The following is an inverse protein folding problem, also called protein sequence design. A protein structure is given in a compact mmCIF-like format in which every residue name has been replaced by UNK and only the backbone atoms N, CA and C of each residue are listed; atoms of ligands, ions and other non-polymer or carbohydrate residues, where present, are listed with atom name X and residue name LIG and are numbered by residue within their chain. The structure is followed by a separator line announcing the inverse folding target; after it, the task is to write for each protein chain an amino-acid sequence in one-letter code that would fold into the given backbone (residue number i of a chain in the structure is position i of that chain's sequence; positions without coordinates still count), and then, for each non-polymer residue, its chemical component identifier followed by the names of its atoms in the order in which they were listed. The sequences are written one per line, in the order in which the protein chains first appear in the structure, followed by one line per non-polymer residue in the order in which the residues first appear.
data_IF_020836649900
#
_entry.id   IF_020836649900
#
_cell.length_a   1.000
_cell.length_b   1.000
_cell.length_c   1.000
_cell.angle_alpha   90.00
_cell.angle_beta   90.00
_cell.angle_gamma   90.00
#
_symmetry.space_group_name_H-M   'P 1'
#
loop_
_entity.id
_entity.type
_entity.pdbx_description
1 polymer ?
#
# COMPACT_ATOMS: atom_id res chain seq x y z
N UNK A 1 12.36 -26.14 -14.33
CA UNK A 1 10.65 -25.52 -14.53
C UNK A 1 10.29 -24.91 -13.49
N UNK A 2 10.95 -25.75 -12.22
CA UNK A 2 10.77 -24.73 -10.85
C UNK A 2 11.46 -23.45 -10.67
N UNK A 3 12.66 -23.23 -11.38
CA UNK A 3 13.38 -21.98 -10.80
C UNK A 3 12.21 -20.93 -11.76
N UNK A 4 11.88 -21.51 -12.76
CA UNK A 4 10.99 -20.23 -13.66
C UNK A 4 9.60 -19.86 -12.85
N UNK A 5 8.94 -20.80 -12.18
CA UNK A 5 7.88 -20.89 -11.73
C UNK A 5 8.07 -19.86 -10.48
N UNK A 6 9.04 -19.94 -9.44
CA UNK A 6 9.62 -19.09 -8.32
C UNK A 6 9.56 -18.10 -9.50
N UNK A 7 10.55 -17.51 -10.25
CA UNK A 7 10.46 -16.49 -10.23
C UNK A 7 8.77 -15.80 -10.38
N UNK A 8 8.08 -16.42 -11.06
CA UNK A 8 6.90 -15.50 -11.43
C UNK A 8 6.02 -15.62 -9.88
N UNK A 9 6.88 -16.16 -9.01
CA UNK A 9 5.98 -16.07 -7.40
C UNK A 9 6.53 -14.51 -6.65
N UNK A 10 8.00 -14.70 -7.21
CA UNK A 10 8.72 -13.29 -6.17
C UNK A 10 8.97 -12.41 -7.17
N UNK A 11 8.72 -12.18 -8.64
CA UNK A 11 8.81 -10.83 -9.07
C UNK A 11 7.41 -10.09 -9.19
N UNK A 12 6.23 -10.62 -9.05
CA UNK A 12 5.71 -9.62 -8.50
C UNK A 12 5.14 -9.14 -7.50
N UNK A 13 5.27 -10.32 -6.32
CA UNK A 13 5.38 -9.73 -5.04
C UNK A 13 6.19 -8.60 -4.47
N UNK A 14 7.31 -8.59 -4.95
CA UNK A 14 8.60 -7.56 -5.06
C UNK A 14 7.93 -6.34 -5.49
N UNK A 15 7.15 -6.47 -6.86
CA UNK A 15 6.65 -4.92 -7.83
C UNK A 15 5.60 -4.56 -6.83
N UNK A 16 4.54 -5.70 -5.75
CA UNK A 16 3.62 -5.03 -4.94
C UNK A 16 4.53 -4.36 -3.88
N UNK A 17 5.65 -5.06 -3.32
CA UNK A 17 6.17 -4.14 -2.19
C UNK A 17 6.96 -3.00 -3.02
N UNK A 18 7.72 -2.81 -4.05
CA UNK A 18 8.21 -1.36 -4.20
C UNK A 18 7.10 -0.46 -4.54
N UNK A 19 5.59 -0.64 -5.08
CA UNK A 19 4.69 0.47 -5.27
C UNK A 19 4.17 0.74 -3.63
N UNK A 20 4.08 -0.28 -2.74
CA UNK A 20 3.83 0.01 -1.46
C UNK A 20 5.33 1.13 -0.97
N UNK A 21 6.20 0.91 -1.43
CA UNK A 21 7.48 1.50 -0.18
C UNK A 21 7.59 2.88 -1.31
N UNK A 22 7.20 3.36 -2.18
CA UNK A 22 7.36 4.29 -3.21
C UNK A 22 6.03 5.07 -2.45
N UNK A 23 4.97 4.13 -2.54
CA UNK A 23 3.61 5.21 -2.21
C UNK A 23 4.05 5.72 -0.97
N UNK A 24 4.83 5.09 0.27
CA UNK A 24 5.04 5.39 1.71
C UNK A 24 5.99 7.06 1.78
N UNK A 25 6.74 6.32 0.59
CA UNK A 25 8.18 7.40 0.41
C UNK A 25 7.37 9.01 -0.16
N UNK A 26 6.50 9.04 -0.80
CA UNK A 26 5.70 10.25 -1.18
C UNK A 26 4.77 11.25 -0.41
N UNK A 27 4.56 10.27 0.88
CA UNK A 27 3.64 11.19 2.17
C UNK A 27 5.00 11.38 3.28
N UNK A 28 5.91 10.77 3.13
CA UNK A 28 6.86 10.88 4.12
C UNK A 28 7.72 12.10 3.14
N UNK A 29 7.53 12.91 1.93
CA UNK A 29 8.92 13.54 1.68
C UNK A 29 7.71 14.99 1.10
N UNK A 30 6.50 14.57 1.14
CA UNK A 30 5.39 15.82 0.44
C UNK A 30 4.99 16.67 1.30
N UNK A 31 5.58 18.24 0.83
CA UNK A 31 4.86 19.04 1.85
C UNK A 31 3.56 18.91 2.30
N UNK A 32 2.59 19.03 1.21
CA UNK A 32 1.50 18.96 1.58
C UNK A 32 0.89 17.41 1.11
N UNK A 33 1.09 16.37 1.81
CA UNK A 33 0.95 14.91 2.17
C UNK A 33 -0.97 14.90 1.54
N UNK A 34 -1.77 15.39 2.02
CA UNK A 34 -3.18 15.51 1.82
C UNK A 34 -3.92 15.95 0.23
N UNK A 35 -2.75 16.00 -0.29
CA UNK A 35 -3.20 16.44 -1.67
C UNK A 35 -3.07 15.22 -2.59
N UNK A 36 -2.04 14.42 -2.18
CA UNK A 36 -1.88 12.95 -2.78
C UNK A 36 -2.88 12.19 -3.02
N UNK A 37 -3.71 12.27 -2.33
CA UNK A 37 -5.32 11.83 -2.64
C UNK A 37 -6.55 13.08 -2.24
N UNK A 38 -6.30 14.45 -2.74
CA UNK A 38 -7.57 15.52 -2.14
C UNK A 38 -8.65 14.99 -2.56
N UNK A 39 -8.94 14.45 -4.22
CA UNK A 39 -10.74 14.26 -4.16
C UNK A 39 -11.29 13.65 -3.01
N UNK A 40 -10.54 12.48 -2.90
CA UNK A 40 -11.15 11.39 -2.12
C UNK A 40 -11.18 12.30 -0.45
N UNK A 41 -10.38 12.57 -0.26
CA UNK A 41 -9.98 13.67 1.30
C UNK A 41 -11.02 15.33 1.47
N UNK A 42 -11.25 15.76 0.59
CA UNK A 42 -12.51 16.98 0.39
C UNK A 42 -13.78 16.46 0.26
N UNK A 43 -13.94 15.35 -0.75
CA UNK A 43 -15.24 14.62 -0.64
C UNK A 43 -15.62 13.96 0.76
N UNK A 44 -14.68 13.61 1.66
CA UNK A 44 -15.10 13.18 3.24
C UNK A 44 -15.39 14.09 3.96
N UNK A 45 -14.41 15.36 3.94
CA UNK A 45 -14.50 16.41 4.62
C UNK A 45 -15.95 17.29 4.33
N UNK A 46 -16.51 17.60 3.36
CA UNK A 46 -16.96 17.82 2.07
C UNK A 46 -17.25 19.52 2.34
N UNK A 47 -15.47 19.92 2.12
CA UNK A 47 -14.55 21.23 2.08
C UNK A 47 -13.63 21.23 1.41
N UNK A 48 -13.23 22.24 0.26
CA UNK A 48 -11.80 22.07 0.23
C UNK A 48 -11.00 22.23 1.91
N UNK A 49 -9.38 22.36 1.02
CA UNK A 49 -8.56 21.86 2.31
C UNK A 49 -8.51 23.69 2.33
N UNK A 50 -8.09 24.67 1.59
CA UNK A 50 -7.65 25.54 1.74
C UNK A 50 -8.98 26.78 2.52
N UNK A 51 -10.24 26.17 2.42
CA UNK A 51 -11.18 26.71 3.32
C UNK A 51 -11.06 25.99 4.71
N UNK A 52 -10.99 24.58 4.85
CA UNK A 52 -11.00 24.17 5.84
C UNK A 52 -9.72 24.75 7.18
N UNK A 53 -8.71 24.82 6.53
CA UNK A 53 -7.66 25.59 6.98
C UNK A 53 -7.85 27.41 7.62
N UNK A 54 -8.59 27.80 6.84
CA UNK A 54 -9.28 29.21 6.98
C UNK A 54 -10.39 29.33 8.21
N UNK A 55 -10.78 28.42 8.49
CA UNK A 55 -11.61 28.51 9.84
C UNK A 55 -10.95 28.70 11.16
N UNK A 56 -11.69 29.83 11.85
CA UNK A 56 -10.84 30.11 13.13
C UNK A 56 -10.70 28.50 14.23
N UNK A 57 -9.60 28.67 14.68
CA UNK A 57 -9.33 27.55 15.40
C UNK A 57 -8.45 26.66 14.70
N UNK A 58 -8.55 26.41 13.52
CA UNK A 58 -7.29 25.57 12.80
C UNK A 58 -6.39 25.80 12.32
N UNK A 59 -5.81 26.52 13.12
CA UNK A 59 -4.12 27.43 12.83
C UNK A 59 -3.42 26.62 12.68
N UNK A 60 -3.37 25.09 13.64
CA UNK A 60 -2.15 24.21 13.52
C UNK A 60 -2.86 22.72 13.10
N UNK A 61 -4.26 22.89 12.36
CA UNK A 61 -4.49 21.53 11.94
C UNK A 61 -3.57 21.33 10.64
N UNK A 62 -3.25 22.32 9.85
CA UNK A 62 -2.11 21.59 8.29
C UNK A 62 -0.95 21.08 8.81
N UNK A 63 0.01 21.66 10.04
CA UNK A 63 1.10 21.07 10.88
C UNK A 63 0.49 19.72 11.31
N UNK A 64 -0.55 19.50 12.17
CA UNK A 64 -0.92 18.30 12.64
C UNK A 64 -1.32 17.18 11.21
N UNK A 65 -1.94 17.31 10.61
CA UNK A 65 -1.98 16.60 9.49
C UNK A 65 -1.03 16.27 8.89
N UNK A 66 -0.04 17.18 8.66
CA UNK A 66 1.20 16.79 8.21
C UNK A 66 1.97 15.88 8.73
N UNK A 67 1.69 15.94 10.31
CA UNK A 67 2.60 14.61 10.85
C UNK A 67 2.18 13.75 10.75
N UNK A 68 0.58 13.57 11.16
CA UNK A 68 -0.02 12.33 10.52
C UNK A 68 0.20 11.41 9.52
N UNK A 69 0.20 12.62 8.14
CA UNK A 69 0.89 12.03 6.91
C UNK A 69 2.00 11.15 7.14
N UNK A 70 2.82 11.71 7.45
CA UNK A 70 4.64 11.09 7.70
C UNK A 70 4.53 10.17 8.55
N UNK A 71 3.54 10.20 9.58
CA UNK A 71 3.84 8.73 10.42
C UNK A 71 2.86 7.42 9.61
N UNK A 72 2.17 7.61 8.63
CA UNK A 72 1.56 7.11 7.97
C UNK A 72 2.69 6.32 6.53
N UNK A 73 3.10 7.56 6.31
CA UNK A 73 4.09 7.21 4.98
C UNK A 73 5.09 6.48 5.61
N UNK A 74 5.15 6.61 6.78
CA UNK A 74 6.82 5.72 7.62
C UNK A 74 6.06 4.37 7.62
N UNK A 75 5.00 3.95 8.21
CA UNK A 75 4.74 2.81 8.49
C UNK A 75 4.05 1.93 6.69
N UNK A 76 3.69 2.57 5.84
CA UNK A 76 3.58 2.13 4.76
C UNK A 76 4.95 1.91 3.84
N UNK A 77 5.83 3.22 4.01
CA UNK A 77 7.43 1.86 3.22
C UNK A 77 7.72 1.54 4.54
N UNK A 78 7.75 1.31 5.82
CA UNK A 78 8.41 0.07 6.70
C UNK A 78 7.61 -1.36 6.08
N UNK A 79 6.59 -1.03 5.85
CA UNK A 79 5.81 -2.38 5.40
C UNK A 79 6.20 -2.56 3.64
N UNK A 80 6.22 -1.53 3.42
CA UNK A 80 7.00 -2.59 1.94
C UNK A 80 7.83 -2.83 2.04
N UNK A 81 9.21 -2.22 2.69
CA UNK A 81 10.51 -2.38 2.96
C UNK A 81 10.71 -4.30 3.63
N UNK A 82 9.70 -4.45 4.61
CA UNK A 82 9.80 -5.83 5.13
C UNK A 82 9.53 -7.18 3.81
N UNK A 83 8.56 -6.27 3.09
CA UNK A 83 7.56 -7.15 2.02
C UNK A 83 9.06 -7.71 1.34
N UNK A 84 9.90 -6.59 0.57
CA UNK A 84 11.14 -6.72 -0.11
C UNK A 84 12.31 -7.64 0.77
N UNK A 85 12.52 -7.54 1.84
CA UNK A 85 13.23 -8.14 2.49
C UNK A 85 12.97 -9.61 2.86
N UNK A 86 11.26 -10.00 3.17
CA UNK A 86 11.31 -11.38 3.04
C UNK A 86 11.16 -11.93 2.21
N UNK A 87 10.62 -11.22 0.81
CA UNK A 87 10.56 -11.86 -0.69
C UNK A 87 11.89 -12.11 -1.09
N UNK A 88 13.14 -11.27 -0.56
CA UNK A 88 14.55 -11.42 -1.22
C UNK A 88 15.32 -12.71 -0.48
N UNK A 89 14.42 -13.33 0.84
CA UNK A 89 15.50 -13.95 1.86
C UNK A 89 15.56 -15.13 1.49
N UNK A 90 16.17 -16.35 1.65
CA UNK A 90 16.48 -17.41 1.40
C UNK A 90 15.28 -18.52 1.41
N UNK A 91 14.34 -18.26 2.45
CA UNK A 91 13.42 -18.44 3.06
C UNK A 91 12.07 -18.47 2.26
N UNK A 92 12.32 -17.79 1.42
CA UNK A 92 11.12 -17.52 0.35
C UNK A 92 11.25 -18.72 -0.57
N UNK A 93 12.05 -20.08 -0.67
CA UNK A 93 12.16 -21.11 -1.46
C UNK A 93 11.02 -22.11 -0.70
N UNK A 94 11.22 -21.41 0.46
CA UNK A 94 10.53 -22.64 1.41
C UNK A 94 9.00 -22.66 1.11
N UNK A 95 8.30 -23.76 0.68
CA UNK A 95 6.58 -23.43 0.45
C UNK A 95 6.13 -23.36 2.10
N UNK A 96 6.35 -23.58 3.52
CA UNK A 96 5.83 -22.75 4.55
C UNK A 96 5.85 -21.48 4.53
N UNK A 97 7.11 -20.50 4.51
CA UNK A 97 7.51 -19.75 4.85
C UNK A 97 6.82 -18.78 3.59
N UNK A 98 6.68 -19.43 2.19
CA UNK A 98 6.15 -18.86 1.69
C UNK A 98 4.00 -18.74 1.65
N UNK A 99 3.47 -19.59 1.83
CA UNK A 99 2.53 -19.45 2.42
C UNK A 99 2.11 -18.78 3.26
N UNK A 100 2.50 -18.50 4.25
CA UNK A 100 2.58 -17.38 5.32
C UNK A 100 2.26 -16.50 4.51
N UNK A 101 3.49 -15.93 4.06
CA UNK A 101 3.99 -15.19 3.38
C UNK A 101 2.88 -14.09 3.11
N UNK A 102 2.20 -15.25 1.46
CA UNK A 102 1.16 -14.79 0.56
C UNK A 102 0.11 -14.55 1.60
N UNK A 103 -0.42 -15.51 2.39
CA UNK A 103 -1.49 -15.33 3.50
C UNK A 103 -1.48 -13.77 4.06
N UNK A 104 -0.19 -13.37 4.36
CA UNK A 104 -0.83 -12.01 4.92
C UNK A 104 -0.29 -11.08 4.19
N UNK A 105 0.01 -11.31 3.17
CA UNK A 105 0.05 -10.25 1.91
C UNK A 105 -1.41 -10.29 1.20
N UNK A 106 -2.45 -11.07 1.31
CA UNK A 106 -3.30 -11.23 1.18
C UNK A 106 -4.58 -10.92 1.67
N UNK A 107 -3.92 -11.13 3.06
CA UNK A 107 -4.75 -10.15 4.02
C UNK A 107 -4.99 -8.64 4.07
N UNK A 108 -3.66 -8.22 3.43
CA UNK A 108 -3.76 -6.74 3.74
C UNK A 108 -3.71 -6.20 2.33
N UNK A 109 -3.52 -6.66 1.96
CA UNK A 109 -4.41 -6.28 0.22
C UNK A 109 -5.60 -6.42 0.20
N UNK A 110 -6.33 -6.91 0.61
CA UNK A 110 -7.92 -7.39 0.59
C UNK A 110 -8.47 -6.42 1.48
N UNK A 111 -8.09 -6.35 2.68
CA UNK A 111 -8.63 -5.59 3.96
C UNK A 111 -8.19 -3.90 3.54
N UNK A 112 -7.17 -3.63 3.06
CA UNK A 112 -7.27 -1.97 2.48
C UNK A 112 -7.68 -1.97 1.55
N UNK A 113 -8.12 -2.71 0.37
CA UNK A 113 -9.50 -2.80 -0.53
C UNK A 113 -10.86 -2.20 -0.19
N UNK A 114 -10.98 -3.00 0.45
CA UNK A 114 -12.25 -3.50 1.41
C UNK A 114 -12.29 -1.65 2.35
N UNK A 115 -11.29 -1.33 2.73
CA UNK A 115 -11.37 -0.01 3.71
C UNK A 115 -11.49 0.96 2.63
N UNK A 116 -10.56 1.28 1.46
CA UNK A 116 -10.79 1.75 0.30
C UNK A 116 -12.11 2.11 -0.03
N UNK A 117 -12.80 1.29 -0.41
CA UNK A 117 -14.32 1.32 -0.81
C UNK A 117 -14.97 1.67 0.32
N UNK A 118 -14.96 1.65 1.35
CA UNK A 118 -15.71 2.45 2.51
C UNK A 118 -15.82 3.52 3.34
N UNK A 119 -14.52 4.21 2.94
CA UNK A 119 -14.23 4.99 3.44
C UNK A 119 -13.29 6.01 2.39
N UNK A 120 -12.99 6.17 1.35
CA UNK A 120 -12.51 6.61 0.17
C UNK A 120 -12.58 6.50 -1.16
N UNK A 121 -14.14 6.29 -1.43
CA UNK A 121 -14.40 5.51 -2.70
C UNK A 121 -13.86 5.99 -4.10
N UNK A 122 -13.86 7.36 -3.78
CA UNK A 122 -12.99 8.24 -4.98
C UNK A 122 -11.66 8.66 -5.15
N UNK A 123 -10.97 7.50 -4.25
CA UNK A 123 -9.63 7.30 -4.28
C UNK A 123 -8.74 6.88 -5.34
N UNK A 124 -7.81 7.52 -6.11
CA UNK A 124 -6.95 7.17 -7.12
C UNK A 124 -6.27 5.75 -6.98
N UNK A 125 -5.92 6.09 -5.52
CA UNK A 125 -5.18 4.82 -5.02
C UNK A 125 -5.90 3.23 -5.32
N UNK A 126 -7.11 3.23 -5.35
CA UNK A 126 -8.34 2.11 -5.70
C UNK A 126 -7.44 1.12 -6.82
N UNK A 127 -7.40 2.05 -7.70
CA UNK A 127 -6.68 1.64 -9.18
C UNK A 127 -5.95 1.16 -8.99
N UNK A 128 -4.60 1.25 -7.68
CA UNK A 128 -3.15 0.76 -7.74
C UNK A 128 -3.55 0.00 -6.67
N UNK A 129 -4.44 -0.33 -6.12
CA UNK A 129 -4.65 -1.85 -5.44
C UNK A 129 -5.02 -2.80 -5.77
N UNK A 130 -6.43 -2.40 -7.23
CA UNK A 130 -6.30 -3.35 -7.51
C UNK A 130 -5.15 -4.28 -8.63
N UNK A 131 -4.10 -3.16 -9.16
CA UNK A 131 -2.99 -3.62 -10.12
C UNK A 131 -1.99 -4.50 -9.00
N UNK A 132 -2.60 -4.42 -7.93
CA UNK A 132 -1.80 -4.98 -6.68
C UNK A 132 -2.00 -6.15 -6.41
N UNK A 133 -3.55 -6.57 -6.24
CA UNK A 133 -4.33 -7.64 -6.31
C UNK A 133 -4.05 -8.76 -7.29
N UNK A 134 -4.12 -7.97 -8.60
CA UNK A 134 -3.90 -9.08 -9.79
C UNK A 134 -2.23 -9.57 -9.81
N UNK A 135 -1.50 -8.83 -9.08
CA UNK A 135 0.21 -9.08 -9.19
C UNK A 135 0.01 -10.60 -7.86
N UNK A 136 -0.65 -10.25 -7.08
CA UNK A 136 -0.87 -11.00 -5.92
C UNK A 136 -1.49 -12.35 -6.52
N UNK A 137 -2.83 -11.96 -7.25
CA UNK A 137 -3.38 -13.35 -7.97
C UNK A 137 -2.30 -14.18 -8.98
N UNK A 138 -1.33 -13.49 -9.37
CA UNK A 138 -0.39 -13.99 -10.70
C UNK A 138 0.69 -14.97 -9.69
N UNK A 139 1.09 -14.39 -8.68
CA UNK A 139 2.23 -15.32 -7.49
C UNK A 139 1.04 -16.07 -6.78
N UNK A 140 -0.18 -16.32 -6.52
CA UNK A 140 -1.23 -17.20 -5.55
C UNK A 140 -1.09 -18.30 -6.56
N UNK A 141 -1.87 -18.10 -7.74
CA UNK A 141 -1.74 -19.36 -8.85
C UNK A 141 -0.50 -19.80 -9.53
N UNK A 142 0.73 -19.48 -9.82
CA UNK A 142 1.97 -19.88 -9.85
C UNK A 142 2.50 -20.40 -8.35
N UNK A 143 2.01 -20.29 -6.99
CA UNK A 143 2.62 -20.75 -5.82
C UNK A 143 1.62 -22.07 -5.71
N UNK A 144 0.38 -22.38 -6.18
CA UNK A 144 -0.58 -23.22 -5.97
C UNK A 144 -0.02 -24.37 -7.31
N UNK A 145 0.38 -23.79 -8.48
CA UNK A 145 0.66 -24.60 -9.62
C UNK A 145 2.12 -25.83 -9.48
N UNK A 146 3.27 -25.09 -7.88
CA UNK A 146 4.22 -25.79 -7.91
C UNK A 146 3.99 -26.77 -6.51
N UNK A 147 2.63 -26.97 -6.46
CA UNK A 147 2.36 -27.69 -5.73
C UNK A 147 1.96 -29.09 -5.75
#
# INVERSE_FOLDING_TARGET
MENKLNRFIKYPVIMIAVVISISGIRWLISSEPWILDQVANEERLAMPFNELFLIEGNDTLAAYLKQIYRFLGLYVFGTGLMLIVFACNKFFKEKSFRNKYLFVLGVLLFTNILLAYFWIPSSHFIYIMWGAILLYLISLYNHVRMQ
#
